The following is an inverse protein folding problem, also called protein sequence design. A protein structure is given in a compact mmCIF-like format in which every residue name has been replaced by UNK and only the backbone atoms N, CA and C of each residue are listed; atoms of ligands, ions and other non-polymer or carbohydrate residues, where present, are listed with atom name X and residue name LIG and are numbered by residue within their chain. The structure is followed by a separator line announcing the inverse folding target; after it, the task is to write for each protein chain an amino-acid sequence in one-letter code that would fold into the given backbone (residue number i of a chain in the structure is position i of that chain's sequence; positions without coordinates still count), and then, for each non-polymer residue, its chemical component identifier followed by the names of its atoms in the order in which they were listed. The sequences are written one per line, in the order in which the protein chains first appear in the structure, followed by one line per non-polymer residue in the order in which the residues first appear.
data_IF_627008643503
#
_entry.id   IF_627008643503
#
_cell.length_a   1.000
_cell.length_b   1.000
_cell.length_c   1.000
_cell.angle_alpha   90.00
_cell.angle_beta   90.00
_cell.angle_gamma   90.00
#
_symmetry.space_group_name_H-M   'P 1'
#
loop_
_entity.id
_entity.type
_entity.pdbx_description
1 polymer ?
#
# COMPACT_ATOMS: atom_id res chain seq x y z
N UNK A 1 -15.45 27.37 1.80
CA UNK A 1 -14.84 26.13 2.68
C UNK A 1 -15.11 25.11 1.01
N UNK A 2 -14.02 24.68 0.73
CA UNK A 2 -13.39 23.41 -0.17
C UNK A 2 -14.38 22.18 0.04
N UNK A 3 -14.96 21.44 -0.85
CA UNK A 3 -15.87 20.35 -0.89
C UNK A 3 -15.84 19.55 -1.72
N UNK A 4 -15.81 18.25 -1.40
CA UNK A 4 -15.49 16.76 -2.35
C UNK A 4 -16.33 15.81 -2.35
N UNK A 5 -16.63 15.89 -3.67
CA UNK A 5 -17.68 15.00 -4.46
C UNK A 5 -16.74 13.25 -4.69
N UNK A 6 -17.10 12.24 -3.78
CA UNK A 6 -16.32 11.19 -3.86
C UNK A 6 -17.38 10.35 -5.03
N UNK A 7 -16.97 10.12 -6.36
CA UNK A 7 -17.71 9.45 -7.13
C UNK A 7 -17.44 7.73 -7.47
N UNK A 8 -18.26 6.35 -7.16
CA UNK A 8 -18.21 5.30 -7.28
C UNK A 8 -17.97 4.37 -5.97
N UNK A 9 -18.08 3.31 -5.92
CA UNK A 9 -18.20 1.91 -5.28
C UNK A 9 -17.13 1.19 -5.65
N UNK A 10 -16.23 1.77 -6.49
CA UNK A 10 -14.90 0.83 -6.62
C UNK A 10 -13.50 1.49 -5.96
N UNK A 11 -13.73 2.27 -4.51
CA UNK A 11 -12.83 2.28 -3.55
C UNK A 11 -12.19 1.26 -2.69
N UNK A 12 -11.20 0.65 -2.96
CA UNK A 12 -10.71 -0.28 -2.31
C UNK A 12 -10.73 0.18 -0.42
N UNK A 13 -11.36 -0.73 0.54
CA UNK A 13 -11.90 -0.52 1.69
C UNK A 13 -10.68 0.32 2.15
N UNK A 14 -9.68 -0.36 2.52
CA UNK A 14 -8.61 0.44 3.56
C UNK A 14 -8.21 2.10 2.60
N UNK A 15 -8.25 2.54 1.24
CA UNK A 15 -8.21 3.27 0.52
C UNK A 15 -9.13 4.26 1.03
N UNK A 16 -10.56 3.99 1.26
CA UNK A 16 -11.77 4.65 1.75
C UNK A 16 -11.55 5.19 3.11
N UNK A 17 -10.94 4.17 4.12
CA UNK A 17 -11.23 4.71 5.63
C UNK A 17 -10.34 5.65 5.65
N UNK A 18 -8.78 5.67 4.91
CA UNK A 18 -7.76 6.31 4.86
C UNK A 18 -8.20 7.71 4.27
N UNK A 19 -9.30 7.74 3.75
CA UNK A 19 -9.51 8.89 2.61
C UNK A 19 -9.99 9.91 3.52
N UNK A 20 -11.00 9.08 4.21
CA UNK A 20 -12.32 9.83 5.07
C UNK A 20 -11.45 9.93 6.60
N UNK A 21 -10.33 9.50 6.88
CA UNK A 21 -9.55 10.52 8.07
C UNK A 21 -8.99 11.30 7.65
N UNK A 22 -8.62 11.34 6.35
CA UNK A 22 -7.55 12.63 5.83
C UNK A 22 -8.30 13.95 5.70
N UNK A 23 -9.57 13.65 4.97
CA UNK A 23 -10.27 14.68 4.84
C UNK A 23 -11.06 15.37 6.11
N UNK A 24 -11.46 14.59 6.80
CA UNK A 24 -11.74 14.97 8.45
C UNK A 24 -10.72 15.88 8.93
N UNK A 25 -9.58 14.88 8.97
CA UNK A 25 -8.51 16.13 9.54
C UNK A 25 -8.06 17.17 8.70
N UNK A 26 -8.41 17.53 7.55
CA UNK A 26 -8.62 18.74 6.91
C UNK A 26 -9.18 19.38 6.95
N UNK A 27 -10.31 19.23 7.32
CA UNK A 27 -12.24 19.80 7.69
C UNK A 27 -12.27 20.39 6.46
N UNK A 28 -11.92 19.46 4.97
CA UNK A 28 -13.05 19.17 3.88
C UNK A 28 -14.08 18.62 3.89
N UNK A 29 -15.34 19.11 3.95
CA UNK A 29 -16.74 18.23 3.48
C UNK A 29 -16.51 17.57 2.59
N UNK A 30 -17.34 16.35 2.27
CA UNK A 30 -17.37 15.24 1.53
C UNK A 30 -18.97 14.97 1.50
N UNK A 31 -18.85 13.98 0.21
CA UNK A 31 -19.70 13.40 -0.04
C UNK A 31 -19.79 12.57 -0.82
N UNK A 32 -19.63 10.86 -0.61
CA UNK A 32 -20.34 9.60 -1.59
C UNK A 32 -21.46 10.21 -2.66
N UNK A 33 -21.35 10.25 -4.00
CA UNK A 33 -22.29 10.76 -4.78
C UNK A 33 -21.77 10.13 -5.89
N UNK A 34 -22.90 10.78 -7.19
CA UNK A 34 -23.33 10.32 -8.62
C UNK A 34 -22.31 11.14 -9.37
N UNK A 35 -21.85 11.30 -10.32
CA UNK A 35 -21.20 12.24 -11.26
C UNK A 35 -22.05 13.18 -11.75
N UNK A 36 -23.37 12.62 -11.41
CA UNK A 36 -24.45 14.14 -11.81
C UNK A 36 -24.50 15.19 -10.87
N UNK A 37 -23.98 15.17 -9.82
CA UNK A 37 -23.68 16.03 -8.90
C UNK A 37 -22.65 16.78 -9.01
N UNK A 38 -21.52 16.93 -10.02
CA UNK A 38 -20.05 17.72 -9.94
C UNK A 38 -20.43 19.26 -10.14
N UNK A 39 -21.75 19.92 -10.62
CA UNK A 39 -21.37 21.09 -10.82
C UNK A 39 -21.70 21.67 -9.08
N UNK A 40 -21.89 21.05 -7.94
CA UNK A 40 -22.28 21.17 -6.46
C UNK A 40 -20.72 21.09 -5.83
N UNK A 41 -19.53 20.80 -6.09
CA UNK A 41 -18.45 20.26 -5.86
C UNK A 41 -17.51 20.90 -6.06
N UNK A 42 -16.20 21.53 -5.52
CA UNK A 42 -15.34 21.86 -5.82
C UNK A 42 -13.62 21.45 -6.44
N UNK A 43 -13.62 20.23 -6.07
CA UNK A 43 -13.14 19.23 -6.11
C UNK A 43 -13.70 17.64 -6.11
N UNK A 44 -13.56 16.73 -7.37
CA UNK A 44 -14.13 15.13 -7.40
C UNK A 44 -12.73 14.64 -6.87
N UNK A 45 -13.06 13.59 -6.55
CA UNK A 45 -12.60 12.19 -6.54
C UNK A 45 -12.95 11.02 -6.94
N UNK A 46 -12.95 10.53 -8.07
CA UNK A 46 -12.98 9.56 -8.98
C UNK A 46 -11.97 8.54 -8.98
N UNK A 47 -11.99 7.69 -7.64
CA UNK A 47 -11.27 6.12 -7.63
C UNK A 47 -11.25 5.04 -9.31
N UNK A 48 -10.08 4.54 -8.91
CA UNK A 48 -10.36 3.72 -10.20
C UNK A 48 -10.53 3.99 -11.76
N UNK A 49 -10.89 5.34 -12.47
CA UNK A 49 -11.14 5.84 -13.53
C UNK A 49 -11.14 7.35 -13.59
N UNK A 50 -10.37 7.94 -14.34
CA UNK A 50 -10.36 9.08 -14.93
C UNK A 50 -11.43 9.32 -16.35
N UNK A 51 -12.12 10.30 -16.16
CA UNK A 51 -13.52 11.10 -17.02
C UNK A 51 -12.82 12.35 -17.85
N UNK A 52 -13.65 12.84 -18.89
CA UNK A 52 -13.71 13.55 -19.89
C UNK A 52 -14.21 15.10 -18.91
N UNK A 53 -12.76 15.46 -18.68
CA UNK A 53 -12.79 16.91 -17.36
C UNK A 53 -13.43 18.54 -18.51
N UNK A 54 -13.40 18.22 -19.74
CA UNK A 54 -13.73 19.48 -20.80
C UNK A 54 -14.66 20.18 -20.25
N UNK A 55 -16.17 19.84 -19.86
CA UNK A 55 -16.93 21.00 -19.45
C UNK A 55 -16.61 21.25 -17.83
N UNK A 56 -15.83 21.11 -17.23
CA UNK A 56 -15.45 21.59 -15.79
C UNK A 56 -14.53 22.11 -15.69
N UNK A 57 -13.70 23.21 -16.36
CA UNK A 57 -12.91 23.55 -16.35
C UNK A 57 -11.96 24.28 -15.23
N UNK A 58 -13.00 24.54 -14.12
CA UNK A 58 -12.93 25.44 -12.80
C UNK A 58 -12.35 24.44 -11.56
N UNK A 59 -12.78 23.20 -11.94
CA UNK A 59 -12.95 22.31 -10.65
C UNK A 59 -11.81 21.29 -11.02
N UNK A 60 -11.27 20.79 -9.68
CA UNK A 60 -9.86 19.98 -9.49
C UNK A 60 -10.55 18.35 -9.66
N UNK A 61 -9.69 17.55 -10.29
CA UNK A 61 -10.29 15.84 -10.35
C UNK A 61 -8.92 15.25 -9.90
N UNK A 62 -9.05 14.21 -9.11
CA UNK A 62 -8.42 13.35 -8.41
C UNK A 62 -8.59 11.87 -9.04
N UNK A 63 -7.72 11.14 -9.61
CA UNK A 63 -8.42 10.14 -10.42
C UNK A 63 -7.50 8.87 -9.54
N UNK A 64 -7.99 7.88 -9.28
CA UNK A 64 -7.35 6.56 -8.96
C UNK A 64 -6.94 6.49 -7.88
N UNK A 65 -6.09 5.07 -7.33
CA UNK A 65 -5.58 4.33 -8.10
C UNK A 65 -6.83 2.65 -8.61
N UNK A 66 -6.28 2.58 -9.25
CA UNK A 66 -6.79 1.73 -10.27
C UNK A 66 -6.58 0.27 -9.37
N UNK A 67 -7.62 -0.99 -9.42
CA UNK A 67 -7.41 -2.13 -8.96
C UNK A 67 -6.18 -3.27 -9.74
N UNK A 68 -6.66 -2.83 -11.05
CA UNK A 68 -5.69 -3.52 -11.78
C UNK A 68 -4.05 -2.87 -11.81
N UNK A 69 -2.75 -3.96 -12.11
CA UNK A 69 -1.79 -3.08 -11.91
C UNK A 69 -1.05 -2.53 -13.54
N UNK A 70 -2.45 -2.73 -14.59
CA UNK A 70 -2.24 -2.40 -15.64
C UNK A 70 -3.16 -1.06 -16.39
N UNK A 71 -2.94 0.18 -16.51
CA UNK A 71 -4.80 0.93 -17.40
C UNK A 71 -5.25 -0.36 -17.92
N UNK A 72 -6.58 0.43 -18.19
CA UNK A 72 -6.97 -0.88 -19.04
C UNK A 72 -7.71 0.37 -20.28
N UNK A 73 -8.07 -0.74 -21.82
CA UNK A 73 -8.61 0.38 -22.83
C UNK A 73 -9.41 1.32 -22.54
N UNK A 74 -10.68 1.14 -21.55
CA UNK A 74 -11.40 2.29 -21.35
C UNK A 74 -11.15 3.47 -20.70
N UNK A 75 -10.00 3.58 -19.89
CA UNK A 75 -9.57 4.27 -19.17
C UNK A 75 -8.28 5.37 -20.55
N UNK A 76 -7.83 4.56 -20.98
CA UNK A 76 -6.49 4.71 -22.15
C UNK A 76 -7.98 5.28 -23.19
N UNK A 77 -8.88 5.11 -23.69
CA UNK A 77 -10.07 5.97 -24.65
C UNK A 77 -10.32 7.36 -23.83
N UNK A 78 -9.76 7.93 -23.17
CA UNK A 78 -10.34 9.22 -22.42
C UNK A 78 -9.55 10.12 -23.55
N UNK A 79 -10.36 11.18 -24.28
CA UNK A 79 -9.32 12.10 -25.09
C UNK A 79 -9.09 13.25 -24.53
N UNK A 80 -10.51 14.02 -23.65
CA UNK A 80 -10.20 15.65 -23.12
C UNK A 80 -10.15 15.46 -21.37
N UNK A 81 -8.74 15.30 -21.34
CA UNK A 81 -8.22 15.48 -19.77
C UNK A 81 -7.69 16.83 -19.96
N UNK A 82 -8.27 17.58 -18.82
CA UNK A 82 -7.45 19.30 -18.57
C UNK A 82 -6.23 19.37 -17.79
N UNK A 83 -5.38 20.51 -17.72
CA UNK A 83 -4.70 20.57 -16.39
C UNK A 83 -4.76 21.04 -15.14
N UNK A 84 -6.22 20.36 -15.13
CA UNK A 84 -6.72 20.59 -13.78
C UNK A 84 -7.50 18.78 -13.19
N UNK A 85 -6.57 18.44 -13.67
CA UNK A 85 -6.79 16.53 -13.27
C UNK A 85 -5.49 16.02 -12.80
N UNK A 86 -5.14 14.90 -12.04
CA UNK A 86 -4.22 14.01 -11.57
C UNK A 86 -4.97 12.53 -11.75
N UNK A 87 -3.86 12.14 -11.91
CA UNK A 87 -4.47 10.47 -11.36
C UNK A 87 -3.29 9.93 -10.60
N UNK A 88 -3.26 9.55 -9.50
CA UNK A 88 -2.59 8.56 -8.46
C UNK A 88 -2.16 7.09 -8.73
N UNK A 89 -1.28 6.89 -8.04
CA UNK A 89 -0.75 5.53 -7.88
C UNK A 89 0.27 5.21 -6.38
N UNK A 90 -0.19 4.21 -6.11
CA UNK A 90 0.13 4.10 -4.38
C UNK A 90 1.90 4.08 -4.51
N UNK A 91 2.64 3.48 -5.37
CA UNK A 91 4.32 3.81 -5.37
C UNK A 91 4.92 4.04 -6.53
N UNK A 92 6.31 4.44 -6.32
CA UNK A 92 7.15 4.73 -7.02
C UNK A 92 6.76 3.92 -8.52
N UNK A 93 6.84 2.19 -8.07
CA UNK A 93 7.01 1.55 -9.10
C UNK A 93 6.21 1.12 -10.17
N UNK A 94 4.50 1.29 -9.21
CA UNK A 94 3.22 1.41 -9.93
C UNK A 94 3.19 2.24 -10.77
N UNK A 95 3.45 3.64 -10.75
CA UNK A 95 3.67 4.97 -11.02
C UNK A 95 4.54 4.55 -12.54
N UNK A 96 5.25 4.10 -11.99
CA UNK A 96 6.29 4.01 -13.55
C UNK A 96 6.08 3.12 -14.46
N UNK A 97 5.21 2.03 -13.67
CA UNK A 97 4.36 0.83 -14.67
C UNK A 97 2.79 1.85 -15.64
N UNK A 98 2.50 2.70 -14.90
CA UNK A 98 1.61 3.15 -15.62
C UNK A 98 1.65 4.75 -16.79
N UNK A 99 2.99 5.11 -16.53
CA UNK A 99 3.06 6.57 -16.83
C UNK A 99 3.62 6.59 -18.65
N UNK A 100 4.10 5.01 -19.14
CA UNK A 100 3.84 5.33 -20.66
C UNK A 100 2.90 5.52 -20.79
N UNK A 101 1.58 4.56 -20.09
CA UNK A 101 0.19 4.54 -21.05
C UNK A 101 -0.52 5.99 -21.13
N UNK A 102 -0.46 6.44 -19.29
CA UNK A 102 -1.33 7.56 -19.54
C UNK A 102 -0.29 8.95 -20.38
N UNK A 103 0.68 9.13 -20.44
CA UNK A 103 1.28 10.17 -21.29
C UNK A 103 0.61 10.04 -22.53
N UNK A 104 -0.35 9.42 -23.47
CA UNK A 104 -0.85 9.51 -24.14
C UNK A 104 -1.96 10.29 -24.37
N UNK A 105 -2.17 10.69 -23.28
CA UNK A 105 -3.87 11.40 -22.48
C UNK A 105 -3.27 12.88 -21.74
N UNK A 106 -2.12 12.82 -21.87
CA UNK A 106 -1.69 14.23 -21.71
C UNK A 106 -2.16 14.34 -19.69
N UNK A 107 -2.52 13.29 -19.60
CA UNK A 107 -3.14 13.22 -17.53
C UNK A 107 -1.37 12.90 -16.69
N UNK A 108 -1.17 13.74 -15.53
CA UNK A 108 -0.43 14.01 -14.67
C UNK A 108 -0.48 12.91 -13.92
N UNK A 109 0.44 12.16 -13.50
CA UNK A 109 0.38 10.69 -12.99
C UNK A 109 1.35 11.41 -10.97
N UNK A 110 0.59 11.16 -10.45
CA UNK A 110 1.93 11.37 -9.08
C UNK A 110 1.50 10.43 -8.35
N UNK A 111 2.61 9.97 -7.55
CA UNK A 111 2.58 8.78 -5.92
C UNK A 111 1.80 9.44 -5.30
N UNK A 112 1.10 8.62 -4.24
CA UNK A 112 -0.08 9.27 -3.06
C UNK A 112 -0.58 7.90 -2.39
N UNK A 113 0.51 7.49 -1.78
CA UNK A 113 0.05 6.54 -0.64
C UNK A 113 -0.83 6.87 0.49
N UNK A 114 -2.24 5.89 0.63
CA UNK A 114 -3.03 5.89 2.03
C UNK A 114 -2.54 5.77 3.51
N UNK A 115 -2.70 6.49 4.03
CA UNK A 115 -2.82 6.35 5.91
C UNK A 115 -2.75 5.24 5.96
N UNK A 116 -2.31 4.25 6.84
CA UNK A 116 -2.11 3.49 7.70
C UNK A 116 -3.49 3.79 9.28
N UNK A 117 -3.99 3.25 9.79
CA UNK A 117 -4.76 2.91 10.61
C UNK A 117 -3.86 2.93 12.00
N UNK A 118 -3.33 3.74 12.02
CA UNK A 118 -2.00 3.97 13.28
C UNK A 118 -3.12 3.45 14.72
N UNK A 119 -4.34 3.78 15.05
CA UNK A 119 -4.96 3.72 16.23
C UNK A 119 -5.30 2.46 16.45
N UNK A 120 -5.64 2.04 15.27
CA UNK A 120 -6.44 0.26 15.67
C UNK A 120 -5.20 -0.63 15.23
N UNK A 121 -4.10 0.10 14.42
CA UNK A 121 -2.73 -0.95 14.23
C UNK A 121 -1.65 -0.55 15.33
N UNK A 122 -1.88 -0.47 16.38
CA UNK A 122 -0.86 -0.23 17.29
C UNK A 122 -0.28 -1.41 18.30
N UNK A 123 0.94 -0.81 18.98
CA UNK A 123 1.89 -2.17 19.89
C UNK A 123 0.90 -2.03 21.02
N UNK A 124 0.77 -2.82 22.02
CA UNK A 124 0.10 -3.33 23.14
C UNK A 124 0.95 -3.55 23.91
N UNK A 125 2.53 -4.02 23.43
CA UNK A 125 3.53 -4.58 24.97
C UNK A 125 4.69 -4.37 23.88
N UNK A 126 5.48 -4.52 24.85
CA UNK A 126 7.16 -4.23 24.36
C UNK A 126 7.33 -5.76 23.49
N UNK A 127 8.17 -5.52 22.54
CA UNK A 127 8.64 -6.92 21.66
C UNK A 127 9.02 -7.78 22.84
N UNK A 128 9.72 -7.41 23.63
CA UNK A 128 10.14 -8.82 24.19
C UNK A 128 9.33 -9.11 25.44
N UNK A 129 8.15 -9.13 25.58
CA UNK A 129 6.84 -9.64 26.34
C UNK A 129 6.26 -10.03 25.42
N UNK A 130 6.96 -10.09 23.90
CA UNK A 130 5.47 -10.83 22.75
C UNK A 130 6.47 -12.25 22.44
N UNK A 131 5.32 -13.37 21.70
CA UNK A 131 5.95 -14.58 21.82
C UNK A 131 5.70 -14.94 19.93
N UNK A 132 4.80 -14.57 20.06
CA UNK A 132 4.23 -15.14 18.28
C UNK A 132 5.43 -14.61 16.80
N UNK A 133 5.61 -15.63 16.11
CA UNK A 133 5.92 -15.22 14.74
C UNK A 133 5.10 -15.38 13.86
N UNK A 134 5.10 -14.97 12.85
CA UNK A 134 4.13 -14.91 11.67
C UNK A 134 5.14 -15.20 10.32
N UNK A 135 4.19 -15.81 8.96
CA UNK A 135 4.69 -15.55 7.57
C UNK A 135 3.22 -15.21 7.13
N UNK A 136 3.46 -13.90 6.29
CA UNK A 136 2.71 -13.55 5.59
C UNK A 136 3.09 -13.65 4.47
N UNK A 137 2.34 -14.62 3.86
CA UNK A 137 2.11 -15.63 2.52
C UNK A 137 1.07 -14.70 1.01
N UNK A 138 1.67 -14.49 0.17
CA UNK A 138 1.16 -13.99 -0.92
C UNK A 138 1.72 -14.30 -2.21
N UNK A 139 0.98 -14.92 -3.34
CA UNK A 139 1.48 -15.21 -4.66
C UNK A 139 2.46 -15.38 -4.74
N UNK A 140 3.39 -16.40 -3.79
CA UNK A 140 4.33 -16.98 -4.27
C UNK A 140 4.44 -18.06 -4.43
N UNK A 141 5.63 -19.07 -4.89
CA UNK A 141 5.82 -20.50 -4.90
C UNK A 141 5.22 -21.24 -3.65
N UNK A 142 4.44 -21.93 -3.59
CA UNK A 142 4.40 -22.94 -2.42
C UNK A 142 5.65 -23.15 -1.75
N UNK A 143 6.49 -23.58 -2.87
CA UNK A 143 7.67 -24.10 -2.83
C UNK A 143 8.45 -22.83 -1.46
N UNK A 144 8.46 -21.61 -1.78
CA UNK A 144 9.62 -20.84 -1.04
C UNK A 144 8.66 -20.44 0.37
N UNK A 145 7.55 -21.44 0.37
CA UNK A 145 6.83 -21.02 1.71
C UNK A 145 7.29 -22.60 2.39
N UNK A 146 7.25 -23.60 1.92
CA UNK A 146 7.93 -24.63 2.65
C UNK A 146 9.56 -24.57 3.28
N UNK A 147 10.24 -24.07 2.58
CA UNK A 147 11.58 -23.15 2.57
C UNK A 147 12.00 -22.75 3.88
N UNK A 148 11.15 -21.67 4.16
CA UNK A 148 10.80 -20.99 5.08
C UNK A 148 10.09 -21.60 6.23
N UNK A 149 9.35 -22.64 5.96
CA UNK A 149 8.89 -23.24 7.07
C UNK A 149 9.99 -24.08 7.75
N UNK A 150 10.56 -24.65 7.06
CA UNK A 150 11.77 -25.88 7.54
C UNK A 150 12.38 -24.78 8.04
N UNK A 151 13.28 -23.71 7.81
CA UNK A 151 13.74 -23.10 8.65
C UNK A 151 13.86 -22.35 9.86
N UNK A 152 11.96 -22.27 9.65
CA UNK A 152 11.84 -22.08 11.17
C UNK A 152 11.93 -22.70 12.09
N UNK A 153 11.51 -24.31 11.45
CA UNK A 153 10.93 -25.45 12.01
C UNK A 153 12.85 -25.86 12.71
N UNK A 154 14.28 -25.32 12.47
CA UNK A 154 15.58 -25.44 12.22
C UNK A 154 16.16 -24.65 13.38
N UNK A 155 14.86 -23.66 13.39
CA UNK A 155 16.21 -22.45 14.70
C UNK A 155 14.51 -22.99 15.83
N UNK A 156 13.70 -23.90 15.97
CA UNK A 156 12.57 -24.17 17.07
C UNK A 156 11.70 -22.90 16.65
N UNK A 157 10.95 -22.51 15.86
CA UNK A 157 10.13 -21.30 15.63
C UNK A 157 9.20 -22.18 14.65
N UNK A 158 7.93 -22.10 15.71
CA UNK A 158 6.36 -22.53 14.85
C UNK A 158 5.78 -21.08 14.44
N UNK A 159 5.67 -20.50 13.08
CA UNK A 159 4.87 -19.69 12.64
C UNK A 159 3.81 -19.70 12.67
N UNK A 160 3.06 -19.02 12.98
CA UNK A 160 1.23 -18.44 12.26
C UNK A 160 1.89 -18.46 10.81
N UNK A 161 1.07 -18.67 10.11
CA UNK A 161 0.87 -18.53 8.73
C UNK A 161 -0.28 -17.84 7.91
N UNK A 162 -0.45 -16.54 7.47
CA UNK A 162 -1.47 -15.72 6.47
C UNK A 162 -1.08 -15.92 5.56
N UNK A 163 -1.88 -16.89 4.76
CA UNK A 163 -2.06 -16.54 3.22
C UNK A 163 -3.18 -16.22 2.82
N UNK A 164 -2.96 -15.12 1.98
CA UNK A 164 -3.92 -14.32 1.21
C UNK A 164 -4.36 -14.39 0.49
N UNK A 165 -4.24 -16.06 -0.34
CA UNK A 165 -5.46 -16.89 -1.05
C UNK A 165 -6.72 -17.14 -0.38
N UNK A 166 -6.21 -18.14 0.42
CA UNK A 166 -7.01 -18.96 1.28
C UNK A 166 -8.29 -18.06 1.94
N UNK A 167 -7.60 -16.70 1.97
CA UNK A 167 -7.93 -15.38 3.23
C UNK A 167 -8.19 -15.54 4.31
N UNK A 168 -7.67 -14.86 5.53
CA UNK A 168 -7.44 -14.99 6.44
C UNK A 168 -8.60 -14.12 7.46
N UNK A 169 -8.78 -14.47 8.37
CA UNK A 169 -9.54 -13.12 9.45
C UNK A 169 -8.53 -12.10 9.91
N UNK A 170 -9.05 -10.71 9.44
CA UNK A 170 -8.57 -9.44 9.89
C UNK A 170 -7.96 -9.39 11.71
N UNK A 171 -9.29 -9.72 12.42
CA UNK A 171 -8.98 -9.65 13.76
C UNK A 171 -8.10 -10.55 14.24
N UNK A 172 -8.10 -11.76 13.51
CA UNK A 172 -6.92 -12.79 14.06
C UNK A 172 -5.77 -12.53 13.57
N UNK A 173 -5.49 -11.74 12.39
CA UNK A 173 -4.14 -11.23 12.28
C UNK A 173 -4.03 -10.03 12.75
N UNK A 174 -4.65 -9.04 13.59
CA UNK A 174 -4.43 -7.70 14.29
C UNK A 174 -4.15 -8.58 15.50
N UNK A 175 -4.34 -9.38 16.35
CA UNK A 175 -4.37 -10.36 17.35
C UNK A 175 -2.87 -10.55 17.44
N UNK A 176 -2.72 -11.52 16.11
CA UNK A 176 -1.38 -11.70 15.63
C UNK A 176 -0.21 -10.81 16.13
N UNK A 177 -0.29 -9.77 15.19
CA UNK A 177 0.45 -8.50 15.15
C UNK A 177 0.67 -7.88 16.46
N UNK A 178 -0.48 -7.55 17.37
CA UNK A 178 -0.18 -6.93 18.67
C UNK A 178 0.95 -7.98 19.42
N UNK A 179 0.87 -9.46 19.26
CA UNK A 179 1.59 -10.49 19.78
C UNK A 179 3.22 -11.02 19.10
N UNK A 180 3.01 -10.04 17.72
CA UNK A 180 4.37 -10.66 17.24
C UNK A 180 5.61 -9.97 17.43
N UNK A 181 6.71 -11.06 17.81
CA UNK A 181 7.74 -10.56 18.46
C UNK A 181 8.59 -10.18 16.67
N UNK A 182 8.44 -10.58 15.63
CA UNK A 182 8.55 -10.33 14.35
C UNK A 182 7.72 -11.43 13.13
N UNK A 183 7.51 -10.83 12.09
CA UNK A 183 7.05 -11.55 11.23
C UNK A 183 8.35 -11.71 9.77
N UNK A 184 7.92 -12.49 8.94
CA UNK A 184 8.63 -12.81 7.78
C UNK A 184 7.47 -12.84 6.04
N UNK A 185 7.74 -11.94 5.27
CA UNK A 185 7.28 -11.56 4.61
C UNK A 185 7.39 -12.22 3.50
N UNK A 186 6.82 -12.81 2.61
CA UNK A 186 6.79 -13.77 1.51
C UNK A 186 5.30 -13.57 0.30
N UNK A 187 6.22 -12.30 -0.48
CA UNK A 187 4.98 -11.52 -1.12
C UNK A 187 5.56 -11.67 -2.59
N UNK A 188 4.46 -11.17 -3.87
CA UNK A 188 5.10 -11.47 -5.13
C UNK A 188 4.97 -10.24 -5.35
N UNK A 189 4.83 -8.86 -5.12
CA UNK A 189 4.59 -7.50 -5.33
C UNK A 189 3.53 -6.83 -4.48
N UNK A 190 3.77 -5.44 -4.01
CA UNK A 190 2.66 -4.75 -3.42
C UNK A 190 2.73 -3.08 -4.11
N UNK A 191 1.43 -2.81 -4.71
CA UNK A 191 1.85 -1.56 -4.77
C UNK A 191 1.32 -0.40 -3.83
N UNK A 192 0.97 -0.62 -2.60
CA UNK A 192 1.40 0.13 -1.76
C UNK A 192 1.53 -1.00 -0.07
N UNK A 193 0.63 -2.51 0.33
CA UNK A 193 0.97 -2.85 0.72
C UNK A 193 0.73 -3.27 2.77
N UNK A 194 -1.08 -2.51 2.26
CA UNK A 194 -1.53 -2.48 4.02
C UNK A 194 -1.43 -3.81 4.86
N UNK A 195 -1.39 -4.84 4.71
CA UNK A 195 -1.22 -5.63 5.77
C UNK A 195 0.48 -5.42 6.36
N UNK A 196 1.68 -5.21 5.23
CA UNK A 196 3.11 -5.09 6.10
C UNK A 196 3.17 -4.02 6.30
N UNK A 197 2.50 -2.89 6.20
CA UNK A 197 2.44 -1.30 6.70
C UNK A 197 1.51 -1.44 8.24
N UNK A 198 0.83 -2.39 8.39
CA UNK A 198 -0.14 -2.16 9.38
C UNK A 198 1.09 -3.03 10.27
N UNK A 199 1.67 -4.28 10.20
CA UNK A 199 2.36 -5.22 10.96
C UNK A 199 3.72 -3.68 11.35
N UNK A 200 4.52 -3.00 10.49
CA UNK A 200 4.96 -2.18 11.21
C UNK A 200 4.41 -0.99 12.14
N UNK A 201 3.41 -0.94 11.49
CA UNK A 201 2.22 0.07 12.29
C UNK A 201 1.95 -0.73 13.96
N UNK A 202 2.14 -2.12 13.80
CA UNK A 202 1.96 -2.62 15.36
C UNK A 202 3.68 -2.66 16.26
N UNK A 203 4.29 -2.38 15.47
CA UNK A 203 5.99 -2.08 16.00
C UNK A 203 6.58 -3.38 15.70
N UNK A 204 6.33 -3.92 14.58
CA UNK A 204 6.66 -5.31 14.78
C UNK A 204 7.60 -5.76 13.20
N UNK A 205 9.01 -5.58 13.90
CA UNK A 205 10.22 -5.70 12.67
C UNK A 205 9.61 -7.06 11.46
N UNK A 206 10.06 -6.45 10.30
CA UNK A 206 10.18 -7.65 9.73
C UNK A 206 10.94 -8.50 8.58
N UNK A 207 10.96 -9.41 8.45
CA UNK A 207 12.12 -9.94 7.41
C UNK A 207 11.21 -10.32 6.24
N UNK A 208 12.20 -9.58 5.52
CA UNK A 208 11.08 -9.68 3.85
C UNK A 208 12.01 -10.43 2.91
N UNK A 209 11.71 -11.58 2.30
CA UNK A 209 12.18 -11.79 1.13
C UNK A 209 11.36 -11.21 -0.37
N UNK A 210 12.33 -10.30 -0.67
CA UNK A 210 11.22 -9.35 -1.28
C UNK A 210 11.57 -9.83 -3.04
N UNK A 211 11.09 -9.28 -3.96
CA UNK A 211 11.17 -9.80 -5.21
C UNK A 211 12.32 -8.85 -6.30
N UNK A 212 12.52 -8.73 -7.15
CA UNK A 212 13.00 -7.51 -8.38
C UNK A 212 11.61 -7.27 -9.23
N UNK A 213 10.99 -8.28 -9.61
CA UNK A 213 10.41 -8.08 -11.06
C UNK A 213 8.98 -8.46 -10.55
N UNK A 214 7.58 -8.15 -11.52
CA UNK A 214 6.83 -8.88 -11.59
C UNK A 214 6.36 -10.67 -11.66
N UNK A 215 7.22 -11.01 -12.80
CA UNK A 215 7.11 -12.59 -13.26
C UNK A 215 7.43 -13.12 -12.10
N UNK A 216 8.11 -12.72 -11.03
CA UNK A 216 8.65 -13.60 -10.12
C UNK A 216 6.64 -13.88 -8.71
N UNK A 217 5.98 -13.56 -9.35
CA UNK A 217 4.24 -13.89 -9.17
C UNK A 217 4.27 -15.37 -9.67
N UNK A 218 3.59 -16.21 -8.11
CA UNK A 218 3.55 -17.66 -8.72
C UNK A 218 2.49 -17.70 -9.88
N UNK A 219 2.45 -18.23 -11.35
CA UNK A 219 1.81 -18.70 -12.43
C UNK A 219 1.05 -17.55 -12.76
N UNK A 220 1.83 -16.40 -12.60
CA UNK A 220 1.38 -15.11 -13.60
C UNK A 220 2.33 -15.25 -14.69
N UNK A 221 1.40 -14.71 -15.83
CA UNK A 221 1.99 -14.08 -16.87
C UNK A 221 2.26 -13.15 -17.16
N UNK A 222 2.85 -12.17 -16.36
CA UNK A 222 3.21 -10.96 -16.05
C UNK A 222 4.96 -10.71 -16.60
N UNK A 223 5.15 -9.79 -17.55
CA UNK A 223 6.39 -9.87 -18.24
C UNK A 223 7.79 -9.20 -16.81
N UNK A 224 8.88 -8.78 -17.21
CA UNK A 224 9.83 -9.13 -16.14
C UNK A 224 10.12 -7.49 -16.06
N UNK A 225 9.00 -6.85 -15.22
CA UNK A 225 9.25 -5.45 -14.62
C UNK A 225 9.33 -5.17 -13.46
N UNK A 226 9.93 -3.78 -13.38
CA UNK A 226 10.57 -3.63 -11.70
C UNK A 226 9.70 -3.48 -10.67
N UNK A 227 9.35 -4.37 -9.53
CA UNK A 227 8.61 -4.10 -8.40
C UNK A 227 9.45 -4.54 -7.19
N UNK A 228 8.19 -4.03 -6.34
CA UNK A 228 8.75 -4.46 -5.01
C UNK A 228 7.87 -4.86 -4.30
N UNK A 229 7.77 -6.26 -3.15
CA UNK A 229 6.56 -6.00 -2.12
C UNK A 229 7.04 -5.21 -1.12
N UNK A 230 7.53 -3.94 -0.74
CA UNK A 230 7.79 -3.40 0.28
C UNK A 230 8.30 -2.07 -0.44
N UNK A 231 7.28 -1.44 -0.63
CA UNK A 231 7.19 -0.01 -1.72
C UNK A 231 7.43 1.07 -0.29
N UNK A 232 7.08 0.92 0.54
CA UNK A 232 7.25 1.99 1.75
C UNK A 232 8.27 1.02 2.62
N UNK A 233 9.55 1.60 2.87
CA UNK A 233 10.57 0.71 3.48
C UNK A 233 11.84 1.70 4.03
N UNK A 234 12.36 1.42 5.77
CA UNK A 234 14.19 1.74 5.27
C UNK A 234 14.39 1.31 6.31
N UNK A 235 15.48 0.80 7.15
CA UNK A 235 16.58 0.85 7.80
C UNK A 235 15.74 -0.07 9.07
N UNK A 236 14.74 0.91 9.77
CA UNK A 236 14.12 0.80 10.94
C UNK A 236 13.21 -0.27 10.63
N UNK A 237 12.62 -0.74 9.48
CA UNK A 237 11.47 -1.90 9.11
C UNK A 237 11.86 -3.15 9.51
N UNK A 238 13.27 -3.35 9.54
CA UNK A 238 13.83 -4.66 9.34
C UNK A 238 15.02 -5.08 8.56
N UNK A 239 15.19 -6.01 8.23
CA UNK A 239 16.00 -6.35 7.24
C UNK A 239 15.60 -7.23 5.98
N UNK A 240 15.79 -7.20 4.81
CA UNK A 240 15.52 -7.31 2.99
C UNK A 240 16.85 -8.50 2.78
N UNK A 241 16.04 -9.74 1.42
CA UNK A 241 17.19 -10.54 0.62
C UNK A 241 15.88 -11.10 0.18
N UNK A 242 16.61 -11.47 -0.70
CA UNK A 242 16.39 -11.44 -2.26
C UNK A 242 16.46 -13.26 -2.70
N UNK A 243 17.07 -13.92 -1.88
CA UNK A 243 17.86 -15.32 -2.21
C UNK A 243 17.64 -16.17 -1.29
N UNK A 244 16.93 -17.09 -1.00
CA UNK A 244 16.98 -18.24 -0.25
C UNK A 244 18.70 -18.54 0.20
N UNK A 245 19.69 -18.11 -0.03
CA UNK A 245 21.07 -18.41 0.01
C UNK A 245 21.44 -17.43 1.31
N UNK A 246 20.49 -16.12 0.92
CA UNK A 246 20.84 -15.16 1.88
C UNK A 246 20.10 -15.06 3.09
N UNK A 247 19.26 -16.24 3.63
CA UNK A 247 18.40 -16.24 4.94
C UNK A 247 18.76 -16.28 5.63
N UNK A 248 20.02 -17.46 5.89
CA UNK A 248 20.84 -17.45 7.28
C UNK A 248 21.44 -16.22 7.28
N UNK A 249 22.39 -15.99 6.50
CA UNK A 249 23.20 -14.53 7.24
C UNK A 249 21.81 -13.62 7.67
N UNK A 250 20.98 -13.46 6.79
CA UNK A 250 20.28 -12.22 7.01
C UNK A 250 19.70 -12.20 8.02
N UNK A 251 19.13 -13.62 8.32
CA UNK A 251 18.14 -13.96 9.39
C UNK A 251 19.16 -13.69 10.81
N UNK A 252 20.71 -14.02 10.99
CA UNK A 252 21.29 -13.56 11.80
C UNK A 252 21.50 -12.41 12.27
N UNK A 253 21.77 -11.53 11.47
CA UNK A 253 22.09 -10.00 11.17
C UNK A 253 20.50 -9.17 11.84
N UNK A 254 19.62 -9.79 10.92
CA UNK A 254 17.82 -9.58 11.82
C UNK A 254 17.42 -9.62 13.26
N UNK A 255 18.15 -10.80 13.89
CA UNK A 255 18.16 -11.64 15.22
C UNK A 255 19.42 -10.29 15.92
N UNK A 256 20.30 -10.20 16.09
CA UNK A 256 20.85 -9.33 16.40
C UNK A 256 20.34 -7.84 17.12
N UNK A 257 19.88 -7.45 15.94
CA UNK A 257 19.37 -5.73 15.74
C UNK A 257 18.12 -5.81 16.32
N UNK A 258 17.04 -7.28 16.59
CA UNK A 258 15.64 -6.76 16.37
C UNK A 258 15.35 -6.01 17.37
N UNK A 259 16.11 -5.80 18.68
CA UNK A 259 15.20 -4.95 19.44
C UNK A 259 15.82 -3.35 19.07
N UNK A 260 16.37 -2.83 17.55
CA UNK A 260 16.75 -1.79 17.63
C UNK A 260 15.65 -1.04 16.70
N UNK A 261 14.96 -2.25 15.92
CA UNK A 261 14.24 -1.66 14.79
C UNK A 261 12.67 -0.65 15.61
N UNK A 262 12.74 0.46 14.49
CA UNK A 262 11.58 1.27 14.75
C UNK A 262 10.34 1.34 13.79
N UNK A 263 9.83 0.15 13.44
CA UNK A 263 9.08 -0.03 12.62
C UNK A 263 7.76 1.24 12.36
N UNK A 264 7.49 1.29 13.70
CA UNK A 264 6.09 2.09 13.86
C UNK A 264 6.64 3.81 14.02
N UNK A 265 7.75 4.38 14.47
CA UNK A 265 8.41 5.44 13.80
C UNK A 265 8.05 5.62 12.36
N UNK A 266 8.66 4.64 11.59
CA UNK A 266 8.95 4.95 10.00
C UNK A 266 7.45 5.41 9.74
N UNK A 267 6.39 4.03 10.14
CA UNK A 267 4.93 4.46 9.90
C UNK A 267 4.31 5.90 10.28
N UNK A 268 4.42 6.54 11.12
CA UNK A 268 4.32 7.66 12.06
C UNK A 268 4.68 8.57 11.16
N UNK A 269 5.69 8.62 10.62
CA UNK A 269 6.42 10.13 9.81
C UNK A 269 6.39 10.09 8.82
N UNK A 270 6.21 8.84 7.77
CA UNK A 270 5.62 8.92 6.46
C UNK A 270 3.95 8.37 5.89
N UNK A 271 3.35 7.49 7.29
CA UNK A 271 2.14 7.11 6.48
C UNK A 271 0.78 7.04 7.23
N UNK A 272 1.08 8.17 8.72
CA UNK A 272 0.01 8.68 9.28
C UNK A 272 -0.80 9.38 8.06
N UNK A 273 -1.88 9.43 9.19
CA UNK A 273 -3.07 10.27 8.60
C UNK A 273 -2.96 11.31 8.60
N UNK A 274 -2.06 12.45 9.68
CA UNK A 274 -1.53 13.66 9.22
C UNK A 274 -0.52 13.79 8.06
N UNK A 275 0.51 13.00 8.14
CA UNK A 275 1.09 13.21 6.87
C UNK A 275 0.75 12.80 5.41
N UNK A 276 -0.31 11.69 5.09
CA UNK A 276 -0.70 11.64 4.11
C UNK A 276 -1.79 12.94 3.60
N UNK A 277 -2.68 13.29 5.12
CA UNK A 277 -3.03 14.41 4.92
C UNK A 277 -2.29 15.40 4.04
N UNK A 278 -1.26 16.12 5.04
CA UNK A 278 -0.32 17.40 4.07
C UNK A 278 0.23 16.83 2.96
N UNK A 279 -0.14 15.82 2.41
CA UNK A 279 0.03 14.92 1.06
C UNK A 279 -1.17 15.43 -0.10
N UNK A 280 -2.28 14.71 0.83
CA UNK A 280 -3.19 15.37 0.00
C UNK A 280 -3.62 17.05 -0.36
N UNK A 281 -3.51 17.14 0.91
CA UNK A 281 -3.24 19.37 0.65
C UNK A 281 -2.96 19.70 -0.63
N UNK A 282 -1.62 19.27 -0.46
CA UNK A 282 0.10 19.80 -1.05
C UNK A 282 -1.18 19.11 -2.96
N UNK A 283 -1.34 18.31 -2.86
CA UNK A 283 -1.94 17.50 -4.38
C UNK A 283 -2.95 18.23 -4.60
N UNK A 284 -3.98 18.86 -3.65
CA UNK A 284 -5.16 19.34 -4.18
C UNK A 284 -4.67 20.94 -4.63
N UNK A 285 -3.68 21.61 -4.11
CA UNK A 285 -2.88 22.70 -4.25
C UNK A 285 -2.57 22.86 -5.71
N UNK A 286 -1.63 21.64 -6.33
CA UNK A 286 -0.95 21.80 -6.76
C UNK A 286 -1.59 21.26 -8.74
N UNK A 287 -2.80 20.84 -8.30
CA UNK A 287 -3.43 21.17 -9.41
C UNK A 287 -4.48 22.61 -9.79
N UNK A 288 -4.29 22.72 -11.44
CA UNK A 288 -4.55 24.42 -11.54
C UNK A 288 -5.86 24.10 -11.85
#
# INVERSE_FOLDING_TARGET
IMNMLIIGNEIHVKNKEGLEKMLNELKIKYKFGHISEIDKYDIIYHPSQAIDTSKYPNKKFIFGPHFSTFPTNKLLDIKNVHNNSVYIQPSIWSKEIWEPHIKKINLPIKVFSFPVNTEKFKPDKKIEERDRIFIYFKRRNPHELLLLIDFCKKKNIIPFVFDYVKRYNEEDYLDCLKNAKFGIILDAHESQGFAIEEALSCNVPLLVWNVKTMNQEYRSTYRELSCTSVPYWDERCGEIFYNIKELEDTFKIFIEKLHTYEPRKYIEENLSVEKCGKKLETLIKDIK
#
